data_IF_973568378348
#
_entry.id   IF_973568378348
#
_cell.length_a   1.000
_cell.length_b   1.000
_cell.length_c   1.000
_cell.angle_alpha   90.00
_cell.angle_beta   90.00
_cell.angle_gamma   90.00
#
_symmetry.space_group_name_H-M   'P 1'
#
loop_
_entity.id
_entity.type
_entity.pdbx_description
1 polymer ?
#
# COMPACT_ATOMS: atom_id res chain seq x y z
N UNK A 1 -0.75 -11.93 30.37
CA UNK A 1 -2.04 -11.92 29.62
C UNK A 1 -1.98 -12.03 28.17
N UNK A 2 -1.88 -12.91 27.26
CA UNK A 2 -1.99 -12.77 25.70
C UNK A 2 -2.92 -12.22 25.33
N UNK A 3 -2.67 -11.90 23.98
CA UNK A 3 -3.55 -10.84 23.46
C UNK A 3 -4.85 -12.14 22.60
N UNK A 4 -6.02 -11.82 22.53
CA UNK A 4 -6.67 -12.50 21.97
C UNK A 4 -6.34 -12.71 20.28
N UNK A 5 -6.97 -13.37 19.86
CA UNK A 5 -6.17 -13.85 18.61
C UNK A 5 -7.99 -13.23 17.39
N UNK A 6 -7.91 -12.23 17.39
CA UNK A 6 -9.12 -11.66 16.97
C UNK A 6 -8.89 -11.50 15.28
N UNK A 7 -7.86 -11.41 14.83
CA UNK A 7 -7.86 -11.52 13.18
C UNK A 7 -7.44 -12.71 12.90
N UNK A 8 -8.22 -13.31 11.34
CA UNK A 8 -8.03 -14.45 10.70
C UNK A 8 -7.12 -14.45 9.47
N UNK A 9 -6.44 -15.23 9.58
CA UNK A 9 -5.39 -15.67 8.26
C UNK A 9 -5.68 -14.91 7.18
N UNK A 10 -7.01 -14.82 6.71
CA UNK A 10 -7.28 -13.65 5.18
C UNK A 10 -7.07 -12.69 5.33
N UNK A 11 -7.50 -12.16 6.60
CA UNK A 11 -6.72 -10.86 7.23
C UNK A 11 -5.33 -9.92 7.21
N UNK A 12 -4.36 -10.68 8.26
CA UNK A 12 -3.45 -11.11 7.63
C UNK A 12 -2.78 -10.91 6.48
N UNK A 13 -3.14 -11.77 5.53
CA UNK A 13 -2.93 -11.59 4.21
C UNK A 13 -3.70 -10.68 3.12
N UNK A 14 -4.54 -10.59 3.62
CA UNK A 14 -5.22 -9.02 2.58
C UNK A 14 -4.70 -7.66 3.03
N UNK A 15 -4.20 -7.70 4.42
CA UNK A 15 -3.23 -6.65 5.18
C UNK A 15 -2.24 -6.17 4.61
N UNK A 16 -1.41 -7.29 4.32
CA UNK A 16 -0.21 -7.56 3.60
C UNK A 16 -0.02 -7.39 1.94
N UNK A 17 -0.91 -7.70 1.18
CA UNK A 17 -0.99 -7.53 -0.07
C UNK A 17 -1.98 -6.29 -0.43
N UNK A 18 -2.52 -5.37 0.84
CA UNK A 18 -3.29 -4.29 -0.03
C UNK A 18 -1.89 -3.17 0.69
N UNK A 19 -1.08 -3.23 1.32
CA UNK A 19 0.34 -2.76 1.69
C UNK A 19 1.21 -2.60 0.55
N UNK A 20 1.37 -3.67 -0.04
CA UNK A 20 2.07 -3.71 -1.37
C UNK A 20 1.22 -2.83 -3.02
N UNK A 21 -0.03 -2.80 -2.50
CA UNK A 21 -1.09 -2.09 -3.47
C UNK A 21 -1.48 -0.20 -3.35
N UNK A 22 -0.61 -0.22 -2.29
CA UNK A 22 -0.81 1.28 -1.86
C UNK A 22 -1.01 2.21 -2.61
N UNK A 23 -0.83 3.36 -2.72
CA UNK A 23 -1.60 4.27 -3.79
C UNK A 23 -0.79 4.91 -4.66
N UNK A 24 0.86 5.80 -3.52
CA UNK A 24 1.86 6.32 -4.06
C UNK A 24 3.03 5.16 -5.11
N UNK A 25 2.34 3.90 -4.98
CA UNK A 25 3.61 2.96 -5.71
C UNK A 25 2.60 3.23 -7.23
N UNK A 26 1.87 3.51 -7.65
CA UNK A 26 1.30 3.83 -8.99
C UNK A 26 2.08 4.71 -9.94
N UNK A 27 2.33 6.20 -9.43
CA UNK A 27 2.92 7.06 -10.13
C UNK A 27 4.53 6.85 -9.68
N UNK A 28 4.62 6.41 -8.97
CA UNK A 28 6.38 6.19 -9.17
C UNK A 28 6.48 5.07 -10.00
N UNK A 29 5.30 3.95 -10.60
CA UNK A 29 5.95 3.23 -11.28
C UNK A 29 5.98 3.57 -12.82
N UNK A 30 5.17 4.70 -13.11
CA UNK A 30 4.45 5.78 -14.49
C UNK A 30 6.05 5.99 -14.53
N UNK A 31 6.64 7.04 -13.74
CA UNK A 31 7.19 8.02 -13.29
C UNK A 31 8.85 7.19 -14.18
N UNK A 32 9.10 6.10 -13.35
CA UNK A 32 10.12 5.15 -13.16
C UNK A 32 10.30 4.50 -14.87
N UNK A 33 9.11 4.59 -15.70
CA UNK A 33 8.91 3.85 -16.86
C UNK A 33 9.47 4.49 -17.46
N UNK A 34 8.72 6.25 -17.26
CA UNK A 34 8.79 6.86 -18.43
C UNK A 34 10.49 7.45 -18.23
N UNK A 35 11.26 7.20 -17.32
CA UNK A 35 12.66 8.14 -17.23
C UNK A 35 13.34 6.80 -17.71
N UNK A 36 13.09 5.38 -17.84
CA UNK A 36 14.32 4.23 -17.67
C UNK A 36 14.13 3.44 -19.22
N UNK A 37 12.91 4.33 -20.07
CA UNK A 37 13.08 3.66 -21.37
C UNK A 37 12.89 1.96 -21.52
N UNK A 38 11.57 1.83 -20.67
CA UNK A 38 11.22 0.71 -20.88
C UNK A 38 11.35 -0.89 -20.48
N UNK A 39 12.50 -0.79 -20.79
CA UNK A 39 13.31 -2.42 -20.94
C UNK A 39 13.75 -2.43 -18.94
N UNK A 40 14.54 -1.27 -18.66
CA UNK A 40 15.53 -1.70 -17.64
C UNK A 40 14.19 -1.67 -16.40
N UNK A 41 12.90 -0.98 -16.12
CA UNK A 41 11.80 -0.74 -15.24
C UNK A 41 12.12 -2.36 -15.10
N UNK A 42 11.23 -3.17 -15.94
CA UNK A 42 11.19 -4.87 -15.51
C UNK A 42 12.33 -5.16 -14.58
N UNK A 43 13.69 -5.30 -15.22
CA UNK A 43 14.77 -5.80 -14.68
C UNK A 43 14.82 -5.30 -12.84
N UNK A 44 14.47 -3.62 -12.90
CA UNK A 44 14.68 -2.83 -11.88
C UNK A 44 13.46 -3.64 -10.43
N UNK A 45 12.17 -3.98 -11.27
CA UNK A 45 11.64 -4.65 -10.72
C UNK A 45 11.28 -5.93 -9.84
N UNK A 46 12.57 -6.84 -11.23
CA UNK A 46 12.36 -8.44 -10.62
C UNK A 46 13.62 -8.16 -9.22
N UNK A 47 14.63 -7.19 -9.57
CA UNK A 47 15.48 -6.94 -8.75
C UNK A 47 14.93 -6.59 -6.97
N UNK A 48 14.30 -5.86 -7.68
CA UNK A 48 13.17 -5.17 -6.04
C UNK A 48 12.73 -6.18 -5.53
N UNK A 49 11.88 -7.21 -6.72
CA UNK A 49 11.29 -8.32 -5.65
C UNK A 49 11.27 -9.29 -5.09
N UNK A 50 13.10 -9.69 -5.87
CA UNK A 50 13.66 -10.62 -5.07
C UNK A 50 14.00 -10.02 -3.56
N UNK A 51 14.83 -8.74 -3.15
CA UNK A 51 14.55 -8.03 -1.86
C UNK A 51 13.77 -8.37 -1.10
N UNK A 52 12.35 -8.12 -1.63
CA UNK A 52 11.46 -8.28 -1.00
C UNK A 52 10.93 -9.81 -0.45
N UNK A 53 11.03 -10.77 -0.80
CA UNK A 53 10.83 -12.29 -1.20
C UNK A 53 11.99 -12.63 0.03
N UNK A 54 13.41 -12.15 -0.38
CA UNK A 54 14.06 -12.48 0.94
C UNK A 54 13.79 -11.71 2.59
N UNK A 55 13.35 -10.62 1.95
CA UNK A 55 12.99 -9.49 3.67
C UNK A 55 11.93 -10.32 4.14
N UNK A 56 11.23 -11.32 3.41
CA UNK A 56 9.59 -11.95 3.88
C UNK A 56 10.03 -12.99 4.47
N UNK A 57 11.03 -13.73 3.92
CA UNK A 57 11.65 -15.19 4.33
C UNK A 57 12.78 -14.65 5.53
N UNK A 58 13.19 -13.58 6.14
CA UNK A 58 13.81 -13.75 7.36
C UNK A 58 12.78 -13.32 8.37
N UNK A 59 11.86 -12.25 7.87
CA UNK A 59 10.61 -11.98 9.14
C UNK A 59 9.80 -13.11 9.27
N UNK A 60 9.29 -14.03 8.41
CA UNK A 60 9.10 -15.42 8.59
C UNK A 60 10.03 -16.40 10.14
N UNK A 61 10.52 -16.42 9.54
CA UNK A 61 11.87 -17.05 10.74
C UNK A 61 11.74 -16.49 11.55
N UNK A 62 11.99 -15.60 11.77
CA UNK A 62 12.01 -14.73 13.24
C UNK A 62 10.68 -14.20 13.96
N UNK A 63 9.65 -14.72 13.14
CA UNK A 63 8.10 -15.14 13.78
C UNK A 63 8.23 -16.20 14.46
N UNK A 64 8.53 -16.90 13.83
CA UNK A 64 8.48 -18.28 14.07
C UNK A 64 9.21 -18.92 15.33
N UNK A 65 10.50 -17.56 15.40
CA UNK A 65 11.30 -18.40 16.79
C UNK A 65 10.52 -17.15 17.88
N UNK A 66 10.15 -15.88 17.49
CA UNK A 66 9.42 -15.05 18.87
C UNK A 66 8.06 -15.36 18.76
N UNK A 67 7.28 -15.99 18.55
CA UNK A 67 5.62 -16.10 18.73
C UNK A 67 5.08 -15.20 19.31
N UNK A 68 5.56 -13.97 19.84
CA UNK A 68 4.84 -12.93 20.42
C UNK A 68 4.73 -11.56 19.53
N UNK A 69 3.32 -10.79 20.39
CA UNK A 69 2.81 -9.49 19.79
C UNK A 69 3.85 -8.30 19.40
N UNK A 70 4.78 -8.30 19.45
CA UNK A 70 5.86 -7.43 19.45
C UNK A 70 6.87 -7.12 18.70
N UNK A 71 6.67 -8.16 17.65
CA UNK A 71 6.89 -7.54 16.46
C UNK A 71 8.67 -6.88 16.19
N UNK A 72 8.82 -6.17 15.37
CA UNK A 72 10.19 -5.54 15.41
C UNK A 72 10.96 -5.32 16.70
N UNK A 73 10.20 -4.52 17.80
CA UNK A 73 10.69 -3.88 18.70
C UNK A 73 11.22 -5.83 19.48
N UNK A 74 10.49 -6.94 19.69
CA UNK A 74 11.26 -8.23 20.29
C UNK A 74 12.37 -8.73 19.29
N UNK A 75 12.05 -8.32 18.35
CA UNK A 75 13.21 -8.70 17.15
C UNK A 75 14.60 -7.70 17.33
N UNK A 76 14.46 -6.71 17.78
CA UNK A 76 15.63 -6.11 17.86
C UNK A 76 16.33 -6.32 19.47
N UNK A 77 15.57 -6.08 20.05
CA UNK A 77 15.96 -6.56 21.67
C UNK A 77 16.29 -8.02 21.60
N UNK A 78 16.30 -8.84 21.56
CA UNK A 78 17.39 -10.24 21.43
C UNK A 78 18.46 -9.74 20.90
N UNK A 79 18.55 -9.20 19.66
CA UNK A 79 19.86 -9.19 18.86
C UNK A 79 20.72 -7.87 19.71
N UNK A 80 20.28 -6.65 19.94
CA UNK A 80 20.92 -5.52 20.20
C UNK A 80 20.79 -5.28 21.54
N UNK A 81 19.90 -6.16 22.45
CA UNK A 81 19.59 -5.59 23.69
C UNK A 81 18.13 -4.14 23.66
N UNK A 82 17.83 -3.78 24.96
CA UNK A 82 16.51 -2.87 25.26
C UNK A 82 17.23 -1.50 24.96
N UNK A 83 17.28 -1.12 24.83
CA UNK A 83 17.92 0.35 24.48
C UNK A 83 17.77 0.91 22.80
N UNK A 84 18.52 -0.17 21.90
CA UNK A 84 18.29 -0.44 20.98
C UNK A 84 16.71 -0.44 20.25
N UNK A 85 16.59 -1.45 20.83
CA UNK A 85 15.31 -2.39 20.80
C UNK A 85 14.01 -0.68 21.11
N UNK A 86 13.94 0.34 21.76
CA UNK A 86 12.85 0.97 22.12
C UNK A 86 13.53 2.18 20.54
N UNK A 87 14.52 2.69 20.42
CA UNK A 87 14.93 3.35 19.05
C UNK A 87 14.50 2.87 18.53
N UNK A 88 14.74 2.00 17.93
CA UNK A 88 14.88 1.50 16.65
C UNK A 88 12.70 1.30 16.68
N UNK A 89 12.32 0.66 17.58
CA UNK A 89 10.40 0.77 17.32
C UNK A 89 9.90 2.46 16.79
N UNK A 90 10.35 3.04 17.68
CA UNK A 90 10.28 4.44 17.84
C UNK A 90 10.52 5.26 16.50
N UNK A 91 11.64 4.77 15.87
CA UNK A 91 11.98 5.61 14.55
C UNK A 91 11.22 4.40 13.33
N UNK A 92 10.90 3.01 13.98
CA UNK A 92 9.83 2.51 12.86
C UNK A 92 8.05 3.28 12.86
N UNK A 93 7.93 3.72 14.17
CA UNK A 93 6.60 4.24 14.63
C UNK A 93 6.44 5.41 13.61
N UNK A 94 7.34 6.76 13.69
CA UNK A 94 7.54 7.52 12.78
C UNK A 94 7.74 7.33 11.56
N UNK A 95 8.01 6.95 11.04
CA UNK A 95 7.97 6.51 9.53
C UNK A 95 6.81 5.62 9.33
N UNK A 96 6.11 4.78 9.79
CA UNK A 96 5.04 4.27 9.38
C UNK A 96 4.06 5.32 9.84
N UNK A 97 3.77 6.37 10.63
CA UNK A 97 2.97 7.91 10.61
C UNK A 97 3.28 8.66 9.41
N UNK A 98 4.27 8.47 9.34
CA UNK A 98 4.59 9.13 7.99
C UNK A 98 4.45 8.82 6.59
N UNK A 99 4.80 7.88 6.43
CA UNK A 99 4.35 6.88 5.28
C UNK A 99 2.62 6.86 5.44
N UNK A 100 2.03 6.50 6.26
CA UNK A 100 0.45 6.91 6.68
C UNK A 100 0.00 8.25 6.03
N UNK A 101 0.57 9.30 6.76
CA UNK A 101 -0.10 10.61 6.34
C UNK A 101 0.27 11.05 4.81
N UNK A 102 1.12 10.33 4.11
CA UNK A 102 1.96 10.76 2.70
C UNK A 102 0.69 9.73 1.73
N UNK A 103 -0.03 8.21 2.48
CA UNK A 103 -0.62 7.87 1.66
C UNK A 103 -2.70 8.73 1.73
N UNK A 104 -2.68 9.28 2.83
CA UNK A 104 -3.64 9.93 3.37
C UNK A 104 -4.12 11.16 2.17
N UNK A 105 -2.46 11.85 2.07
CA UNK A 105 -2.28 13.31 1.06
C UNK A 105 -3.04 12.25 -0.37
N UNK A 106 -2.22 11.44 -0.65
CA UNK A 106 -2.34 11.17 -2.03
C UNK A 106 -3.21 10.61 -2.55
N UNK A 107 -4.38 10.00 -1.49
CA UNK A 107 -5.77 9.13 -1.59
C UNK A 107 -6.48 10.63 -1.66
N UNK A 108 -6.60 11.52 -0.82
CA UNK A 108 -7.32 12.60 -0.81
C UNK A 108 -7.06 13.65 -2.17
N UNK A 109 -5.82 13.61 -2.81
CA UNK A 109 -5.82 14.22 -4.15
C UNK A 109 -6.45 13.96 -4.82
N UNK A 110 -6.55 12.12 -5.04
CA UNK A 110 -7.42 11.37 -6.32
C UNK A 110 -9.04 11.93 -5.42
N UNK A 111 -9.43 11.80 -4.88
CA UNK A 111 -10.84 12.17 -4.78
C UNK A 111 -11.46 13.63 -5.34
N UNK A 112 -10.24 14.39 -4.54
CA UNK A 112 -10.62 16.34 -5.10
C UNK A 112 -10.78 16.11 -6.79
N UNK A 113 -9.70 15.49 -7.33
CA UNK A 113 -9.57 15.07 -8.78
C UNK A 113 -10.66 14.58 -9.28
N UNK A 114 -11.25 13.67 -8.83
CA UNK A 114 -12.50 12.80 -8.96
C UNK A 114 -13.85 13.61 -8.69
N UNK A 115 -14.15 14.26 -7.59
CA UNK A 115 -15.14 15.14 -7.25
C UNK A 115 -15.46 16.43 -8.09
N UNK A 116 -14.20 16.90 -8.39
CA UNK A 116 -13.87 18.18 -9.66
C UNK A 116 -14.30 17.81 -11.04
N UNK A 117 -13.89 16.43 -11.15
CA UNK A 117 -14.17 16.10 -13.05
C UNK A 117 -15.59 15.32 -13.18
N UNK A 118 -16.34 15.19 -11.82
CA UNK A 118 -17.74 14.51 -11.49
C UNK A 118 -18.40 15.86 -11.34
N UNK A 119 -18.26 16.81 -11.66
CA UNK A 119 -19.17 18.29 -10.79
C UNK A 119 -19.98 18.07 -10.01
N UNK A 120 -19.96 17.40 -9.05
CA UNK A 120 -20.56 17.57 -7.75
C UNK A 120 -20.62 18.49 -6.92
N UNK A 121 -21.94 19.54 -7.01
CA UNK A 121 -21.76 20.31 -6.31
C UNK A 121 -21.57 20.67 -4.79
N UNK A 122 -20.98 21.33 -4.17
CA UNK A 122 -19.74 21.54 -2.88
C UNK A 122 -18.82 20.79 -2.88
N UNK A 123 -18.54 19.20 -3.07
CA UNK A 123 -17.74 18.41 -3.00
C UNK A 123 -16.40 19.23 -4.14
N UNK A 124 -16.57 19.74 -5.44
CA UNK A 124 -15.71 20.15 -6.29
C UNK A 124 -15.10 21.13 -6.40
N UNK A 125 -15.31 21.61 -5.02
CA UNK A 125 -14.58 23.16 -4.41
C UNK A 125 -13.73 22.95 -3.54
N UNK A 126 -13.59 21.63 -2.72
CA UNK A 126 -13.21 21.15 -1.47
C UNK A 126 -11.36 21.45 -2.30
N UNK A 127 -10.65 21.91 -0.71
CA UNK A 127 -9.20 21.87 -0.93
C UNK A 127 -9.03 20.60 -0.14
N UNK A 128 -8.07 20.06 -0.91
CA UNK A 128 -7.22 18.68 -0.79
C UNK A 128 -6.91 18.93 0.81
N UNK A 129 -6.69 19.86 0.95
CA UNK A 129 -6.79 19.76 3.01
C UNK A 129 -7.90 19.31 3.75
N UNK A 130 -9.13 19.78 3.33
CA UNK A 130 -10.33 19.35 3.78
C UNK A 130 -10.86 17.41 3.50
N UNK A 131 -9.93 17.08 2.03
CA UNK A 131 -10.45 16.12 1.92
C UNK A 131 -9.09 15.18 2.91
N UNK A 132 -8.39 15.65 3.11
CA UNK A 132 -6.91 14.63 4.05
C UNK A 132 -7.90 14.39 5.39
N UNK A 133 -8.17 15.37 6.01
CA UNK A 133 -8.77 15.82 7.35
C UNK A 133 -10.06 14.44 7.07
N UNK A 134 -11.12 14.16 5.98
CA UNK A 134 -11.93 13.92 6.23
C UNK A 134 -11.69 12.10 5.95
N UNK A 135 -10.79 11.74 5.29
CA UNK A 135 -10.06 10.78 5.17
C UNK A 135 -9.21 10.13 6.59
N UNK A 136 -8.77 10.80 6.99
CA UNK A 136 -7.84 10.65 8.60
C UNK A 136 -9.49 10.07 9.28
N UNK A 137 -9.96 11.24 9.63
CA UNK A 137 -11.16 11.18 10.47
C UNK A 137 -11.66 9.86 10.47
N UNK A 138 -12.34 9.29 8.48
CA UNK A 138 -13.04 8.32 8.32
C UNK A 138 -12.47 6.92 9.10
N UNK A 139 -11.19 6.83 8.31
CA UNK A 139 -10.64 5.28 9.08
C UNK A 139 -10.06 5.60 10.58
N UNK A 140 -9.63 6.78 11.07
CA UNK A 140 -9.94 6.61 12.81
C UNK A 140 -10.90 6.41 12.97
N UNK A 141 -12.47 6.36 12.79
CA UNK A 141 -13.56 6.21 13.50
C UNK A 141 -13.53 4.64 13.51
N UNK A 142 -13.51 4.09 12.18
CA UNK A 142 -12.82 2.79 11.86
C UNK A 142 -12.70 1.94 12.57
N UNK A 143 -11.45 2.24 13.02
CA UNK A 143 -10.21 2.08 14.12
C UNK A 143 -10.43 1.96 15.70
N UNK A 144 -11.44 3.36 15.83
CA UNK A 144 -12.18 3.19 17.01
C UNK A 144 -12.84 2.11 17.31
N UNK A 145 -13.44 1.45 16.30
CA UNK A 145 -14.20 0.47 16.41
C UNK A 145 -13.89 -0.99 16.65
N UNK A 146 -12.94 -0.78 16.62
CA UNK A 146 -11.62 -1.62 17.19
C UNK A 146 -11.12 -3.09 15.80
N UNK A 147 -10.29 -3.43 16.40
CA UNK A 147 -9.22 -4.43 15.73
C UNK A 147 -10.29 -5.55 14.42
N UNK A 148 -11.40 -6.14 14.84
CA UNK A 148 -11.87 -6.81 14.04
C UNK A 148 -13.21 -6.02 12.94
N UNK A 149 -13.44 -5.02 13.10
CA UNK A 149 -13.66 -4.14 12.62
C UNK A 149 -13.05 -3.67 11.19
N UNK A 150 -11.70 -3.03 11.92
CA UNK A 150 -10.67 -2.53 10.72
C UNK A 150 -10.20 -3.26 9.95
N UNK A 151 -10.29 -4.69 10.11
CA UNK A 151 -9.95 -5.76 9.80
C UNK A 151 -11.02 -6.45 8.74
N UNK A 152 -12.30 -6.19 8.77
CA UNK A 152 -13.17 -6.51 7.42
C UNK A 152 -13.26 -5.33 6.81
N UNK A 153 -12.95 -3.95 7.09
CA UNK A 153 -12.67 -3.65 6.34
C UNK A 153 -11.61 -3.40 5.26
N UNK A 154 -10.23 -3.59 6.17
CA UNK A 154 -9.45 -3.91 4.92
C UNK A 154 -9.54 -5.04 4.02
N UNK A 155 -10.42 -5.97 4.69
CA UNK A 155 -10.30 -7.13 3.09
C UNK A 155 -11.20 -6.73 2.36
N UNK A 156 -12.38 -5.75 2.64
CA UNK A 156 -13.22 -5.63 1.79
C UNK A 156 -12.41 -4.57 0.49
N UNK A 157 -11.62 -3.73 0.90
CA UNK A 157 -10.82 -2.72 0.27
C UNK A 157 -9.58 -3.53 -0.55
N UNK A 158 -9.12 -4.34 0.29
CA UNK A 158 -7.88 -5.30 -0.29
C UNK A 158 -8.78 -5.32 -1.80
N UNK A 159 -9.55 -6.44 -1.63
CA UNK A 159 -10.31 -7.43 -2.54
C UNK A 159 -10.89 -6.05 -3.78
N UNK A 160 -11.26 -5.17 -3.11
CA UNK A 160 -11.94 -4.81 -4.17
C UNK A 160 -10.66 -3.89 -5.49
N UNK A 161 -9.83 -3.74 -4.87
CA UNK A 161 -8.59 -3.20 -5.03
C UNK A 161 -7.77 -4.09 -6.36
N UNK A 162 -7.76 -5.15 -6.34
CA UNK A 162 -6.96 -6.75 -6.66
C UNK A 162 -8.17 -6.81 -7.86
N UNK A 163 -9.85 -6.61 -7.42
CA UNK A 163 -10.30 -6.67 -8.92
C UNK A 163 -10.61 -5.93 -9.49
N UNK A 164 -10.17 -4.42 -9.17
CA UNK A 164 -10.33 -3.23 -10.02
C UNK A 164 -8.91 -3.05 -10.65
N UNK A 165 -7.69 -3.82 -10.34
CA UNK A 165 -6.24 -3.18 -10.76
C UNK A 165 -6.62 -4.57 -12.04
N UNK A 166 -7.10 -5.78 -11.86
CA UNK A 166 -7.01 -6.80 -12.75
C UNK A 166 -8.39 -6.37 -13.80
N UNK A 167 -9.40 -6.17 -13.36
CA UNK A 167 -10.36 -5.44 -14.85
C UNK A 167 -10.02 -4.40 -15.72
N UNK A 168 -8.80 -3.47 -14.56
CA UNK A 168 -8.54 -2.16 -15.78
C UNK A 168 -7.47 -2.60 -16.75
N UNK A 169 -6.39 -3.36 -16.11
CA UNK A 169 -5.37 -4.30 -16.65
C UNK A 169 -5.63 -5.22 -17.97
N UNK A 170 -7.12 -6.05 -17.95
CA UNK A 170 -7.51 -6.69 -18.94
C UNK A 170 -8.19 -5.58 -19.94
N UNK A 171 -9.26 -4.67 -19.57
CA UNK A 171 -9.59 -3.58 -20.35
C UNK A 171 -8.54 -2.55 -21.13
N UNK A 172 -7.23 -2.57 -20.38
CA UNK A 172 -6.03 -2.26 -21.24
C UNK A 172 -5.50 -2.64 -22.04
N UNK A 173 -5.29 -4.11 -22.01
CA UNK A 173 -4.58 -5.47 -22.95
C UNK A 173 -6.00 -4.82 -23.79
N UNK A 174 -6.93 -5.32 -23.92
CA UNK A 174 -7.89 -5.73 -25.10
C UNK A 174 -8.13 -4.30 -25.62
N UNK A 175 -7.67 -2.76 -24.96
CA UNK A 175 -8.30 -1.87 -25.72
C UNK A 175 -6.70 -1.54 -26.27
N UNK A 176 -5.45 -1.78 -26.42
CA UNK A 176 -4.16 -2.21 -26.75
C UNK A 176 -4.27 -2.38 -27.70
N UNK A 177 -4.77 -4.25 -27.90
CA UNK A 177 -4.88 -5.07 -28.92
C UNK A 177 -5.96 -4.17 -29.92
N UNK A 178 -7.06 -4.28 -29.79
CA UNK A 178 -7.92 -3.35 -30.82
C UNK A 178 -7.67 -2.44 -31.79
N UNK A 179 -6.52 -1.22 -31.31
CA UNK A 179 -5.61 -0.31 -31.49
C UNK A 179 -4.43 -0.42 -32.22
N UNK A 180 -4.14 -1.39 -32.22
CA UNK A 180 -2.78 -2.23 -32.86
C UNK A 180 -1.40 -1.54 -31.59
N UNK A 181 -2.10 -0.92 -30.51
CA UNK A 181 -0.71 -0.17 -30.04
C UNK A 181 0.52 -1.04 -29.43
N UNK A 182 1.52 -0.99 -29.36
CA UNK A 182 2.97 -1.86 -29.09
C UNK A 182 2.87 -2.26 -27.64
N UNK A 183 2.35 -3.30 -27.24
CA UNK A 183 2.44 -4.08 -26.18
C UNK A 183 3.66 -3.85 -24.75
N UNK A 184 4.79 -3.12 -25.17
CA UNK A 184 6.33 -3.31 -24.70
C UNK A 184 6.54 -1.78 -24.55
N UNK A 185 5.98 -0.54 -24.51
CA UNK A 185 6.31 0.82 -24.71
C UNK A 185 7.45 1.28 -25.56
N UNK A 186 7.44 0.52 -26.92
CA UNK A 186 8.41 0.79 -27.74
C UNK A 186 8.00 2.22 -28.43
N UNK A 187 8.87 2.97 -28.96
CA UNK A 187 8.21 4.43 -29.62
C UNK A 187 8.00 4.17 -31.17
N UNK A 188 6.71 4.41 -31.37
CA UNK A 188 5.99 4.25 -32.63
C UNK A 188 7.23 5.06 -33.70
N UNK A 189 8.00 4.17 -34.24
CA UNK A 189 9.03 4.38 -35.35
C UNK A 189 7.79 4.76 -36.43
N UNK A 190 7.61 6.40 -36.75
CA UNK A 190 7.04 7.26 -38.01
C UNK A 190 8.35 7.66 -38.68
#
# INVERSE_FOLDING_TARGET
MGLRRSLRLRTLVATSAGLALASSVYPAAVSAAAAAGGRLVWLAIGVAGLFCIMAAASFSELSSMYPTAGGVQVYVRHAFGERLAVTVSLLYVILAWAAGAAEAYVFASVLERVFAAARVPVLSDLPVALWVVVVITFFFVINLRGIETAGRTQDYLTYGMFFLVLALSVYGLLTAAARGLPLGGLPVVG
#
